data_IF_265665271388
#
_entry.id   IF_265665271388
#
_cell.length_a   1.000
_cell.length_b   1.000
_cell.length_c   1.000
_cell.angle_alpha   90.00
_cell.angle_beta   90.00
_cell.angle_gamma   90.00
#
_symmetry.space_group_name_H-M   'P 1'
#
loop_
_entity.id
_entity.type
_entity.pdbx_description
1 polymer ?
#
# COMPACT_ATOMS: atom_id res chain seq x y z
N UNK A 1 -0.94 16.92 -3.09
CA UNK A 1 -1.42 15.14 -3.01
C UNK A 1 -0.76 14.24 -3.13
N UNK A 2 -0.60 14.13 -4.54
CA UNK A 2 0.21 12.65 -4.52
C UNK A 2 1.38 11.99 -4.08
N UNK A 3 1.91 13.17 -4.41
CA UNK A 3 3.43 13.11 -2.87
C UNK A 3 3.42 12.79 -1.90
N UNK A 4 2.32 13.71 -1.34
CA UNK A 4 2.64 12.86 0.16
C UNK A 4 1.86 11.97 0.59
N UNK A 5 0.82 11.19 -0.40
CA UNK A 5 -0.02 9.98 -0.48
C UNK A 5 1.75 9.15 -0.80
N UNK A 6 2.08 9.14 -1.75
CA UNK A 6 3.09 8.24 -2.19
C UNK A 6 3.92 8.20 -1.06
N UNK A 7 4.83 8.94 -0.32
CA UNK A 7 5.67 9.41 0.55
C UNK A 7 4.89 8.57 1.62
N UNK A 8 3.69 8.82 2.57
CA UNK A 8 2.90 8.18 3.35
C UNK A 8 2.85 6.88 3.32
N UNK A 9 2.34 5.77 1.95
CA UNK A 9 2.47 5.10 1.60
C UNK A 9 3.68 3.90 1.57
N UNK A 10 5.06 4.66 1.24
CA UNK A 10 6.62 4.31 1.61
C UNK A 10 6.59 3.96 2.91
N UNK A 11 6.20 5.11 3.70
CA UNK A 11 6.47 4.94 5.40
C UNK A 11 5.72 3.86 6.13
N UNK A 12 4.29 3.47 5.60
CA UNK A 12 3.59 2.79 6.28
C UNK A 12 3.96 0.94 6.09
N UNK A 13 4.77 0.58 4.82
CA UNK A 13 4.65 -0.21 4.17
C UNK A 13 5.78 -0.37 5.09
N UNK A 14 6.52 0.39 5.41
CA UNK A 14 8.41 0.07 5.75
C UNK A 14 8.25 -0.12 7.03
N UNK A 15 6.94 0.56 7.98
CA UNK A 15 6.95 0.15 9.36
C UNK A 15 5.96 -1.57 9.59
N UNK A 16 5.27 -1.50 8.49
CA UNK A 16 4.61 -3.13 9.01
C UNK A 16 5.76 -4.14 8.29
N UNK A 17 6.28 -3.88 7.15
CA UNK A 17 7.76 -4.45 6.48
C UNK A 17 8.59 -4.84 8.31
N UNK A 18 8.96 -4.01 8.67
CA UNK A 18 9.89 -4.36 9.95
C UNK A 18 9.20 -4.74 10.77
N UNK A 19 7.49 -4.85 11.30
CA UNK A 19 6.97 -5.68 12.04
C UNK A 19 6.91 -7.01 11.97
N UNK A 20 6.68 -6.77 10.78
CA UNK A 20 6.72 -8.84 10.29
C UNK A 20 7.89 -9.25 10.40
N UNK A 21 8.95 -8.84 9.53
CA UNK A 21 10.43 -9.40 10.11
C UNK A 21 10.86 -9.37 11.62
N UNK A 22 10.38 -8.42 12.57
CA UNK A 22 10.86 -8.20 13.55
C UNK A 22 9.75 -9.77 14.62
N UNK A 23 8.43 -10.01 13.77
CA UNK A 23 7.99 -11.42 14.53
C UNK A 23 8.12 -12.05 14.09
N UNK A 24 8.21 -12.62 12.52
CA UNK A 24 8.95 -13.22 11.71
C UNK A 24 7.16 -13.94 11.24
N UNK A 25 6.85 -13.38 10.75
CA UNK A 25 5.54 -13.40 9.84
C UNK A 25 5.65 -14.07 8.61
N UNK A 26 5.56 -15.54 8.73
CA UNK A 26 5.45 -16.31 7.26
C UNK A 26 4.81 -15.49 6.08
N UNK A 27 3.78 -14.70 5.52
CA UNK A 27 3.73 -14.15 4.95
C UNK A 27 4.42 -12.53 4.33
N UNK A 28 5.44 -12.66 5.06
CA UNK A 28 6.10 -11.35 4.53
C UNK A 28 6.62 -11.11 3.20
N UNK A 29 6.89 -12.09 2.94
CA UNK A 29 7.83 -12.26 1.19
C UNK A 29 6.43 -12.10 0.38
N UNK A 30 5.37 -12.42 0.36
CA UNK A 30 4.46 -11.96 -0.34
C UNK A 30 3.38 -10.66 -0.07
N UNK A 31 3.49 -10.77 1.60
CA UNK A 31 3.18 -9.13 1.59
C UNK A 31 4.11 -7.84 0.63
N UNK A 32 5.35 -8.18 1.39
CA UNK A 32 5.99 -7.07 0.57
C UNK A 32 6.14 -7.19 -0.76
N UNK A 33 5.76 -8.21 -1.69
CA UNK A 33 5.40 -8.22 -3.26
C UNK A 33 4.34 -6.93 -3.31
N UNK A 34 3.39 -7.73 -3.02
CA UNK A 34 2.14 -6.38 -2.73
C UNK A 34 2.49 -4.95 -2.60
N UNK A 35 2.87 -4.55 -2.04
CA UNK A 35 3.68 -3.38 -1.76
C UNK A 35 4.43 -2.76 -2.61
N UNK A 36 5.60 -3.77 -3.37
CA UNK A 36 6.21 -3.37 -3.98
C UNK A 36 5.78 -3.07 -5.82
N UNK A 37 4.25 -3.75 -5.84
CA UNK A 37 3.46 -3.58 -6.71
C UNK A 37 2.41 -2.32 -6.94
N UNK A 38 2.14 -1.93 -6.04
CA UNK A 38 1.73 -0.78 -5.66
C UNK A 38 2.22 0.54 -5.45
N UNK A 39 3.72 0.42 -5.24
CA UNK A 39 4.55 1.14 -5.16
C UNK A 39 4.91 1.91 -6.61
N UNK A 40 5.11 0.62 -7.50
CA UNK A 40 5.68 0.94 -9.05
C UNK A 40 4.02 1.36 -9.81
N UNK A 41 2.93 0.39 -9.45
CA UNK A 41 1.72 1.19 -10.02
C UNK A 41 1.36 2.50 -9.33
N UNK A 42 1.05 2.96 -8.36
CA UNK A 42 1.17 4.20 -7.77
C UNK A 42 2.42 5.32 -9.12
N UNK A 43 3.21 4.70 -8.72
CA UNK A 43 4.80 5.82 -9.53
C UNK A 43 3.81 6.18 -11.20
N UNK A 44 3.38 4.40 -11.53
CA UNK A 44 2.98 4.91 -12.91
C UNK A 44 1.72 6.38 -13.01
N UNK A 45 0.93 6.02 -11.76
CA UNK A 45 -0.12 6.81 -12.03
C UNK A 45 -0.14 8.65 -11.64
N UNK A 46 0.84 8.40 -10.74
CA UNK A 46 1.48 9.97 -10.62
C UNK A 46 2.65 10.84 -11.66
N UNK A 47 2.69 9.97 -12.11
CA UNK A 47 3.63 10.61 -13.75
C UNK A 47 2.96 10.73 -14.86
N UNK A 48 1.32 10.11 -14.59
CA UNK A 48 0.59 10.47 -16.05
C UNK A 48 -0.50 11.57 -15.03
N UNK A 49 -0.83 11.54 -13.86
CA UNK A 49 -1.12 12.99 -13.22
C UNK A 49 -0.59 14.26 -13.45
N UNK A 50 0.86 13.71 -13.43
CA UNK A 50 1.72 15.29 -13.39
C UNK A 50 2.11 15.34 -15.05
N UNK A 51 1.30 15.04 -15.88
CA UNK A 51 1.79 15.39 -17.19
C UNK A 51 0.08 15.96 -17.62
N UNK A 52 -0.82 15.65 -16.95
CA UNK A 52 -2.12 16.46 -17.31
C UNK A 52 -3.36 16.42 -15.99
N UNK A 53 -2.24 17.10 -14.86
CA UNK A 53 -3.25 17.62 -13.71
C UNK A 53 -4.39 18.20 -14.15
N UNK A 54 -4.77 18.79 -15.11
CA UNK A 54 -6.06 19.33 -15.27
C UNK A 54 -7.22 18.54 -16.02
N UNK A 55 -6.75 17.27 -16.28
CA UNK A 55 -7.72 16.45 -16.89
C UNK A 55 -8.16 15.85 -15.64
N UNK A 56 -9.47 15.94 -15.35
CA UNK A 56 -10.65 15.43 -14.53
C UNK A 56 -10.79 13.61 -14.45
N UNK A 57 -10.72 12.90 -15.53
CA UNK A 57 -10.74 12.01 -16.01
C UNK A 57 -9.50 11.13 -15.42
N UNK A 58 -8.60 11.73 -15.50
CA UNK A 58 -7.02 11.38 -14.95
C UNK A 58 -7.06 11.09 -13.23
N UNK A 59 -7.29 12.36 -13.03
CA UNK A 59 -8.08 12.67 -11.32
C UNK A 59 -8.90 11.18 -10.81
N UNK A 60 -9.57 10.96 -11.56
CA UNK A 60 -10.82 10.15 -10.94
C UNK A 60 -10.32 8.74 -11.32
N UNK A 61 -9.45 8.19 -12.04
CA UNK A 61 -8.86 6.92 -12.62
C UNK A 61 -7.90 7.06 -11.38
N UNK A 62 -6.78 7.56 -10.85
CA UNK A 62 -6.14 7.59 -10.00
C UNK A 62 -6.59 7.48 -8.61
N UNK A 63 -8.12 7.97 -8.26
CA UNK A 63 -8.67 7.93 -7.18
C UNK A 63 -9.22 6.82 -6.94
N UNK A 64 -9.54 6.02 -8.41
CA UNK A 64 -10.62 4.81 -8.07
C UNK A 64 -9.87 3.45 -8.04
N UNK A 65 -8.01 4.02 -8.93
CA UNK A 65 -7.25 2.73 -8.27
C UNK A 65 -6.99 2.46 -7.36
N UNK A 66 -6.42 4.02 -6.46
CA UNK A 66 -6.13 3.64 -5.22
C UNK A 66 -7.08 3.03 -4.07
N UNK A 67 -8.32 3.80 -4.31
CA UNK A 67 -9.01 3.09 -3.28
C UNK A 67 -9.64 1.47 -3.55
N UNK A 68 -9.41 1.37 -4.58
CA UNK A 68 -9.57 -0.02 -4.85
C UNK A 68 -8.52 -1.08 -4.39
N UNK A 69 -7.55 -0.59 -4.39
CA UNK A 69 -6.45 -1.05 -4.08
C UNK A 69 -5.99 -1.23 -2.22
N UNK A 70 -6.25 -0.33 -1.84
CA UNK A 70 -6.23 0.04 -0.16
C UNK A 70 -7.59 -0.90 -0.15
N UNK A 71 -8.74 -1.19 -0.20
CA UNK A 71 -9.56 -1.78 0.11
C UNK A 71 -9.26 -3.31 0.38
N UNK A 72 -8.62 -3.69 -1.01
CA UNK A 72 -8.41 -5.24 -1.19
C UNK A 72 -7.42 -5.25 -0.16
N UNK A 73 -6.13 -4.67 0.36
CA UNK A 73 -5.35 -5.28 0.79
C UNK A 73 -5.30 -4.73 2.43
N UNK A 74 -6.30 -4.22 2.93
CA UNK A 74 -6.36 -3.84 4.27
C UNK A 74 -7.50 -4.75 4.96
N UNK A 75 -8.15 -4.85 4.11
CA UNK A 75 -8.96 -5.84 4.63
C UNK A 75 -8.80 -7.38 3.98
N UNK A 76 -7.95 -7.35 3.34
CA UNK A 76 -7.45 -8.93 3.36
C UNK A 76 -6.14 -9.01 3.99
N UNK A 77 -4.91 -8.69 3.20
CA UNK A 77 -3.74 -9.30 3.15
C UNK A 77 -3.20 -8.51 4.56
N UNK A 78 -3.48 -7.27 5.27
CA UNK A 78 -3.39 -6.51 6.56
C UNK A 78 -4.36 -7.36 7.61
N UNK A 79 -5.35 -7.98 7.14
CA UNK A 79 -5.87 -8.50 8.53
C UNK A 79 -5.22 -9.65 8.70
N UNK A 80 -4.86 -10.91 7.65
CA UNK A 80 -4.02 -11.69 7.96
C UNK A 80 -2.74 -11.47 9.04
N UNK A 81 -1.54 -10.60 8.69
CA UNK A 81 -0.65 -10.33 9.63
C UNK A 81 -1.61 -9.85 10.52
N UNK A 82 -2.52 -9.07 10.86
CA UNK A 82 -2.98 -8.34 12.46
C UNK A 82 -3.34 -9.81 12.97
N UNK A 83 -4.29 -10.62 12.52
CA UNK A 83 -4.64 -12.14 13.03
C UNK A 83 -3.11 -12.37 13.60
N UNK A 84 -2.52 -12.71 13.08
CA UNK A 84 -0.79 -13.27 13.39
C UNK A 84 -0.56 -12.67 14.36
N UNK A 85 -0.28 -10.93 14.36
CA UNK A 85 0.27 -10.00 15.44
C UNK A 85 -0.64 -10.32 16.81
N UNK A 86 -2.14 -10.21 16.67
CA UNK A 86 -2.48 -10.65 18.03
C UNK A 86 -2.45 -12.04 18.69
N UNK A 87 -1.92 -12.61 17.48
CA UNK A 87 -1.89 -14.00 17.88
C UNK A 87 -0.42 -14.28 19.10
N UNK A 88 0.62 -13.53 18.64
CA UNK A 88 1.89 -12.88 19.54
C UNK A 88 1.70 -12.01 20.52
N UNK A 89 0.30 -11.47 20.71
CA UNK A 89 0.33 -10.36 21.89
C UNK A 89 1.17 -8.87 21.62
N UNK A 90 1.33 -8.99 20.35
CA UNK A 90 1.95 -7.02 20.17
C UNK A 90 1.28 -6.24 19.69
N UNK A 91 -0.59 -6.75 19.67
CA UNK A 91 -1.43 -6.14 19.48
C UNK A 91 -2.68 -6.54 19.66
#
# INVERSE_FOLDING_TARGET
MLAFLGKYAVEHFATEEALMQRHGYPGYAEHRAIHEAFKKDFGALAAEYDRNPEKLSVTIQVQRRVMDWLRGHILGTDQEMGAFLRGKGVV
#
